data_IF_882993411514
#
_entry.id   IF_882993411514
#
_cell.length_a   1.000
_cell.length_b   1.000
_cell.length_c   1.000
_cell.angle_alpha   90.00
_cell.angle_beta   90.00
_cell.angle_gamma   90.00
#
_symmetry.space_group_name_H-M   'P 1'
#
loop_
_entity.id
_entity.type
_entity.pdbx_description
1 polymer ?
#
# COMPACT_ATOMS: atom_id res chain seq x y z
N UNK A 1 10.18 3.08 8.58
CA UNK A 1 9.14 4.02 8.05
C UNK A 1 7.81 3.31 7.99
N UNK A 2 6.33 3.94 8.33
CA UNK A 2 5.54 3.11 8.46
C UNK A 2 5.18 1.68 9.32
N UNK A 3 6.08 1.48 10.05
CA UNK A 3 5.99 0.34 11.18
C UNK A 3 5.03 0.97 11.98
N UNK A 4 3.56 0.01 12.39
CA UNK A 4 2.50 0.13 13.61
C UNK A 4 2.40 -1.12 14.56
N UNK A 5 1.80 -0.81 15.40
CA UNK A 5 1.63 -1.92 16.37
C UNK A 5 0.37 -2.37 16.15
N UNK A 6 -0.22 -3.43 15.67
CA UNK A 6 -1.57 -3.63 15.98
C UNK A 6 -1.75 -4.85 16.96
N UNK A 7 -2.87 -5.03 17.67
CA UNK A 7 -2.80 -6.24 18.47
C UNK A 7 -3.60 -7.54 17.34
N UNK A 8 -3.08 -8.60 17.65
CA UNK A 8 -3.81 -9.93 16.99
C UNK A 8 -5.20 -10.18 18.11
N UNK A 9 -5.58 -11.52 17.29
CA UNK A 9 -6.98 -11.68 17.98
C UNK A 9 -6.42 -12.61 19.18
N UNK A 10 -5.55 -12.63 19.47
CA UNK A 10 -5.26 -13.76 21.09
C UNK A 10 -4.70 -12.89 21.61
N UNK A 11 -4.75 -11.12 21.39
CA UNK A 11 -4.42 -10.36 22.28
C UNK A 11 -2.74 -9.70 22.77
N UNK A 12 -1.76 -10.36 21.56
CA UNK A 12 -0.58 -10.22 21.05
C UNK A 12 -0.31 -8.90 20.42
N UNK A 13 0.39 -7.94 20.81
CA UNK A 13 1.07 -6.76 20.10
C UNK A 13 1.87 -7.35 19.05
N UNK A 14 1.74 -7.17 17.94
CA UNK A 14 2.90 -7.15 16.92
C UNK A 14 2.98 -5.88 15.62
N UNK A 15 4.03 -6.09 15.50
CA UNK A 15 4.82 -4.81 14.59
C UNK A 15 4.28 -5.34 13.26
N UNK A 16 3.61 -4.69 12.57
CA UNK A 16 2.68 -4.36 10.75
C UNK A 16 3.17 -3.15 10.24
N UNK A 17 3.21 -3.13 8.90
CA UNK A 17 3.44 -2.44 8.19
C UNK A 17 1.67 -1.55 8.25
N UNK A 18 1.74 -0.22 8.12
CA UNK A 18 0.72 0.97 7.57
C UNK A 18 0.25 0.58 6.01
N UNK A 19 -0.87 0.75 5.73
CA UNK A 19 -1.57 0.24 4.16
C UNK A 19 -0.87 0.93 3.21
N UNK A 20 0.04 2.45 3.46
CA UNK A 20 0.50 3.27 2.66
C UNK A 20 1.84 2.44 1.77
N UNK A 21 2.44 1.75 3.12
CA UNK A 21 3.54 1.10 3.24
C UNK A 21 3.36 -0.01 2.33
N UNK A 22 2.64 -0.80 2.85
CA UNK A 22 1.91 -2.45 2.09
C UNK A 22 1.58 -1.93 0.48
N UNK A 23 1.01 -1.10 -0.04
CA UNK A 23 0.44 -0.97 -1.22
C UNK A 23 1.80 -0.46 -2.16
N UNK A 24 2.44 0.28 -1.31
CA UNK A 24 3.91 0.24 -2.42
C UNK A 24 4.86 -0.12 -2.33
N UNK A 25 4.74 -1.49 -1.13
CA UNK A 25 6.00 -2.86 -1.24
C UNK A 25 5.02 -3.61 -2.19
N UNK A 26 3.68 -3.63 -2.78
CA UNK A 26 3.29 -4.42 -3.47
C UNK A 26 3.53 -4.05 -4.48
N UNK A 27 3.26 -2.68 -5.30
CA UNK A 27 3.77 -2.51 -6.05
C UNK A 27 5.05 -2.88 -7.04
N UNK A 28 5.90 -2.35 -5.54
CA UNK A 28 7.24 -2.54 -5.98
C UNK A 28 7.88 -4.02 -6.39
N UNK A 29 6.73 -5.10 -5.87
CA UNK A 29 7.17 -6.51 -6.20
C UNK A 29 5.79 -6.91 -6.96
N UNK A 30 5.44 -6.02 -8.06
CA UNK A 30 4.57 -6.34 -8.65
C UNK A 30 5.08 -7.77 -9.77
N UNK A 31 6.36 -7.28 -10.30
CA UNK A 31 6.67 -8.59 -10.84
C UNK A 31 6.87 -10.00 -10.19
N UNK A 32 6.90 -9.93 -9.26
CA UNK A 32 7.20 -11.28 -8.51
C UNK A 32 5.83 -11.75 -7.72
N UNK A 33 4.72 -10.94 -7.61
CA UNK A 33 3.34 -11.52 -7.18
C UNK A 33 2.14 -11.78 -8.36
N UNK A 34 1.15 -11.88 -8.17
CA UNK A 34 -0.10 -12.12 -8.79
C UNK A 34 -0.59 -10.23 -9.09
N UNK A 35 -0.37 -10.29 -10.85
CA UNK A 35 -0.59 -8.97 -11.30
C UNK A 35 -2.26 -8.57 -10.79
N UNK A 36 -3.02 -9.19 -10.85
CA UNK A 36 -4.04 -9.13 -10.42
C UNK A 36 -4.64 -8.83 -8.92
N UNK A 37 -4.21 -9.64 -7.93
CA UNK A 37 -4.17 -9.65 -6.55
C UNK A 37 -3.27 -8.15 -6.73
N UNK A 38 -2.09 -7.91 -6.84
CA UNK A 38 -1.45 -6.48 -6.92
C UNK A 38 -2.62 -5.07 -6.95
N UNK A 39 -3.77 -5.11 -8.25
CA UNK A 39 -4.35 -4.32 -8.61
C UNK A 39 -5.41 -4.42 -7.83
N UNK A 40 -6.01 -5.16 -7.45
CA UNK A 40 -7.24 -5.38 -6.48
C UNK A 40 -7.02 -4.93 -5.40
N UNK A 41 -5.44 -5.26 -4.84
CA UNK A 41 -5.33 -4.60 -3.03
C UNK A 41 -4.64 -3.20 -3.59
N UNK A 42 -4.13 -2.27 -4.50
CA UNK A 42 -4.17 -1.19 -4.99
C UNK A 42 -5.40 -0.32 -5.36
N UNK A 43 -6.34 -0.86 -5.81
CA UNK A 43 -7.77 -0.71 -5.88
C UNK A 43 -8.39 -0.24 -4.91
N UNK A 44 -8.69 -1.42 -4.33
CA UNK A 44 -9.13 -1.54 -2.80
C UNK A 44 -8.58 -0.32 -1.86
N UNK A 45 -7.33 -0.32 -1.62
CA UNK A 45 -7.05 1.14 -0.87
C UNK A 45 -7.19 2.31 -1.11
N UNK A 46 -7.08 2.56 -2.63
CA UNK A 46 -7.81 4.02 -3.10
C UNK A 46 -9.02 4.48 -2.73
N UNK A 47 -9.91 3.12 -3.03
CA UNK A 47 -11.43 3.69 -3.10
C UNK A 47 -11.54 3.33 -1.55
N UNK A 48 -11.14 3.11 -0.05
CA UNK A 48 -11.34 3.00 1.14
C UNK A 48 -10.92 4.44 1.77
N UNK A 49 -11.86 4.37 2.76
CA UNK A 49 -11.84 5.90 3.57
C UNK A 49 -10.51 6.38 4.17
N UNK A 50 -9.80 5.22 4.25
CA UNK A 50 -8.58 5.53 5.48
C UNK A 50 -7.50 5.47 4.23
N UNK A 51 -7.54 6.13 3.06
CA UNK A 51 -6.45 6.25 1.99
C UNK A 51 -6.06 7.66 2.26
N UNK A 52 -5.09 7.65 2.84
CA UNK A 52 -3.96 8.78 2.81
C UNK A 52 -3.18 8.80 1.85
N UNK A 53 -3.66 9.52 0.91
CA UNK A 53 -3.02 9.76 -0.22
C UNK A 53 -1.65 10.73 -0.54
N UNK A 54 -1.40 11.99 0.59
CA UNK A 54 -0.48 12.09 0.96
C UNK A 54 1.01 11.43 1.64
N UNK A 55 0.38 11.10 2.43
CA UNK A 55 1.38 9.91 2.82
C UNK A 55 1.52 8.68 1.82
N UNK A 56 0.97 8.59 0.95
CA UNK A 56 1.27 7.17 0.08
C UNK A 56 1.90 7.61 -1.04
N UNK A 57 2.22 9.33 -1.48
CA UNK A 57 2.74 9.70 -2.43
C UNK A 57 4.19 9.57 -1.73
N UNK A 58 4.74 10.44 -0.06
CA UNK A 58 5.60 10.39 0.18
C UNK A 58 6.22 8.94 -0.05
N UNK A 59 5.54 7.89 0.41
CA UNK A 59 6.43 6.55 0.40
C UNK A 59 6.91 6.09 -0.70
N UNK A 60 5.82 6.31 -2.14
CA UNK A 60 5.95 6.42 -3.08
C UNK A 60 7.40 6.74 -3.75
N UNK A 61 7.51 7.78 -3.35
CA UNK A 61 8.95 8.62 -3.74
C UNK A 61 9.95 7.62 -2.99
N UNK A 62 9.85 7.27 -2.00
CA UNK A 62 11.35 6.98 -1.23
C UNK A 62 11.36 5.54 -1.93
N UNK A 63 10.40 4.35 -2.06
CA UNK A 63 10.49 3.58 -2.89
C UNK A 63 10.56 3.08 -4.11
N UNK A 64 10.52 4.49 -4.71
CA UNK A 64 10.67 4.67 -6.02
C UNK A 64 9.62 3.46 -6.97
N UNK A 65 8.47 4.21 -6.67
CA UNK A 65 7.20 3.23 -7.54
C UNK A 65 5.93 4.52 -7.14
N UNK A 66 6.55 5.47 -7.11
CA UNK A 66 5.99 6.90 -7.54
C UNK A 66 4.85 7.00 -8.93
N UNK A 67 5.69 6.52 -10.19
CA UNK A 67 4.89 6.53 -11.29
C UNK A 67 3.94 5.28 -11.42
N UNK A 68 3.86 4.20 -10.75
CA UNK A 68 3.38 3.00 -10.78
C UNK A 68 1.95 3.44 -10.52
N UNK A 69 2.42 3.76 -8.90
CA UNK A 69 1.25 4.60 -7.71
C UNK A 69 0.19 5.68 -8.59
N UNK A 70 0.81 6.64 -9.48
CA UNK A 70 0.24 8.00 -10.19
C UNK A 70 -0.80 6.96 -10.96
N UNK A 71 -0.47 6.16 -12.11
CA UNK A 71 -0.55 6.08 -13.04
C UNK A 71 -1.90 4.98 -12.76
N UNK A 72 -2.23 4.08 -11.42
CA UNK A 72 -2.86 3.39 -10.71
C UNK A 72 -4.02 4.65 -10.45
N UNK A 73 -3.57 5.57 -9.82
CA UNK A 73 -4.60 6.33 -9.32
C UNK A 73 -5.92 7.11 -10.82
N UNK A 74 -4.35 7.37 -11.25
CA UNK A 74 -5.45 8.01 -12.52
C UNK A 74 -6.49 7.04 -13.52
N UNK A 75 -5.99 5.61 -13.15
CA UNK A 75 -7.18 4.53 -13.97
C UNK A 75 -8.22 3.95 -12.86
N UNK A 76 -7.84 4.17 -11.68
CA UNK A 76 -9.01 3.52 -10.68
C UNK A 76 -9.80 4.87 -9.87
N UNK A 77 -9.34 5.60 -9.86
CA UNK A 77 -9.99 6.69 -9.46
C UNK A 77 -11.59 7.53 -10.22
#
# INVERSE_FOLDING_TARGET
>A
MGAISMETPYGNQVKVYDKERTVCDCLRKKNSLDNDLVFEAVKRYLKGPEADYAKLLKYAEIFNVRDDVRKDMEILT
#
